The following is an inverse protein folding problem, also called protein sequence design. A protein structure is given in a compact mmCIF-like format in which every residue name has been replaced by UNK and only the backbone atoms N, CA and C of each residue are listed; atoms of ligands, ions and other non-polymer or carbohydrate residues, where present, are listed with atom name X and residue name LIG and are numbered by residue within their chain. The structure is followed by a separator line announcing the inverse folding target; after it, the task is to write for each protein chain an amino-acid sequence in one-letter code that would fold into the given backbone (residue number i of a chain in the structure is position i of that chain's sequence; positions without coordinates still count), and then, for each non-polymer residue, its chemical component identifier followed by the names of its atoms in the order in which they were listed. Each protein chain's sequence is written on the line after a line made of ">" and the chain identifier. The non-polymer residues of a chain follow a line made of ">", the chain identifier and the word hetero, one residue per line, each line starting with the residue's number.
data_IF_703615117646
#
_entry.id   IF_703615117646
#
_cell.length_a   1.000
_cell.length_b   1.000
_cell.length_c   1.000
_cell.angle_alpha   90.00
_cell.angle_beta   90.00
_cell.angle_gamma   90.00
#
_symmetry.space_group_name_H-M   'P 1'
#
loop_
_entity.id
_entity.type
_entity.pdbx_description
1 polymer ?
#
# COMPACT_ATOMS: atom_id res chain seq x y z
N UNK A 1 -1.78 -24.02 1.52
CA UNK A 1 -1.54 -23.17 2.54
C UNK A 1 -2.29 -23.23 3.56
N UNK A 2 -1.90 -23.01 4.76
CA UNK A 2 -2.05 -23.30 6.54
C UNK A 2 -3.24 -22.55 6.77
N UNK A 3 -4.16 -22.73 7.46
CA UNK A 3 -5.29 -22.22 8.33
C UNK A 3 -5.10 -21.12 8.88
N UNK A 4 -3.34 -21.51 9.67
CA UNK A 4 -2.35 -20.29 10.73
C UNK A 4 -2.44 -19.28 10.23
N UNK A 5 -1.84 -19.02 8.58
CA UNK A 5 -1.67 -17.61 8.04
C UNK A 5 -3.08 -16.96 8.45
N UNK A 6 -4.20 -17.00 7.62
CA UNK A 6 -5.37 -16.37 7.77
C UNK A 6 -5.79 -15.49 9.17
N UNK A 7 -5.22 -16.43 9.96
CA UNK A 7 -5.89 -16.43 11.63
C UNK A 7 -4.58 -14.93 12.21
N UNK A 8 -3.63 -15.08 11.44
CA UNK A 8 -2.72 -13.89 11.65
C UNK A 8 -2.77 -12.71 11.51
N UNK A 9 -3.40 -12.02 10.44
CA UNK A 9 -3.82 -11.02 10.02
C UNK A 9 -5.29 -10.40 10.22
N UNK A 10 -6.03 -11.74 10.55
CA UNK A 10 -7.51 -11.05 10.23
C UNK A 10 -8.12 -11.08 11.99
N UNK A 11 -7.87 -10.13 12.63
CA UNK A 11 -8.50 -10.29 14.28
C UNK A 11 -9.71 -9.84 14.31
N UNK A 12 -10.19 -8.90 13.74
CA UNK A 12 -11.64 -8.43 13.84
C UNK A 12 -11.92 -8.31 12.30
N UNK A 13 -13.42 -8.92 11.90
CA UNK A 13 -13.81 -8.49 10.28
C UNK A 13 -14.28 -7.47 10.29
N UNK A 14 -14.03 -6.93 9.40
CA UNK A 14 -14.52 -5.21 8.88
C UNK A 14 -15.52 -5.74 7.75
N UNK A 15 -16.97 -4.70 7.59
CA UNK A 15 -17.00 -4.28 6.33
C UNK A 15 -16.41 -4.06 5.63
N UNK A 16 -17.07 -3.94 4.31
CA UNK A 16 -16.53 -3.68 2.77
C UNK A 16 -16.75 -1.93 2.99
N UNK A 17 -15.39 -1.35 2.83
CA UNK A 17 -15.38 -0.17 3.06
C UNK A 17 -15.74 1.06 1.63
N UNK A 18 -16.06 0.02 0.76
CA UNK A 18 -15.98 0.68 -0.72
C UNK A 18 -16.98 1.83 -0.80
N UNK A 19 -18.39 1.55 -0.02
CA UNK A 19 -19.67 2.34 0.04
C UNK A 19 -19.25 3.78 0.41
N UNK A 20 -18.28 3.45 1.49
CA UNK A 20 -18.07 4.86 2.79
C UNK A 20 -17.02 5.91 2.19
N UNK A 21 -15.95 4.94 1.34
CA UNK A 21 -15.18 6.07 0.34
C UNK A 21 -16.38 6.68 -0.70
N UNK A 22 -16.38 6.02 -1.47
CA UNK A 22 -17.82 6.33 -2.69
C UNK A 22 -18.52 7.74 -2.03
N UNK A 23 -18.82 7.71 -0.35
CA UNK A 23 -19.57 8.91 0.01
C UNK A 23 -18.35 10.03 0.50
N UNK A 24 -17.20 9.12 1.19
CA UNK A 24 -16.16 10.02 1.12
C UNK A 24 -15.28 11.39 0.24
N UNK A 25 -15.60 10.25 -1.42
CA UNK A 25 -14.48 11.00 -2.31
C UNK A 25 -14.39 12.49 -2.63
N UNK A 26 -15.94 13.69 -2.13
CA UNK A 26 -15.50 14.13 -2.26
C UNK A 26 -14.90 15.75 -1.26
N UNK A 27 -15.05 14.53 -0.31
CA UNK A 27 -13.78 15.32 0.99
C UNK A 27 -12.77 14.79 1.39
N UNK A 28 -12.52 13.90 0.47
CA UNK A 28 -11.25 12.54 1.30
C UNK A 28 -10.45 13.29 1.19
N UNK A 29 -9.67 14.22 0.58
CA UNK A 29 -8.08 15.12 0.47
C UNK A 29 -8.04 15.67 1.30
N UNK A 30 -8.95 16.70 1.95
CA UNK A 30 -9.11 17.69 3.12
C UNK A 30 -9.09 16.45 4.40
N UNK A 31 -9.47 15.28 4.63
CA UNK A 31 -10.00 14.17 5.45
C UNK A 31 -8.16 13.35 5.20
N UNK A 32 -7.99 13.39 4.40
CA UNK A 32 -6.37 12.70 4.62
C UNK A 32 -5.06 13.56 5.00
N UNK A 33 -5.39 14.96 4.07
CA UNK A 33 -4.42 15.77 4.72
C UNK A 33 -4.43 16.00 6.22
N UNK A 34 -5.54 15.81 7.01
CA UNK A 34 -5.74 16.32 7.86
C UNK A 34 -5.15 15.04 9.02
N UNK A 35 -5.06 13.60 8.21
CA UNK A 35 -4.75 12.33 9.10
C UNK A 35 -3.23 12.54 9.15
N UNK A 36 -2.42 13.04 7.77
CA UNK A 36 -1.00 13.31 7.68
C UNK A 36 -0.34 14.25 8.35
N UNK A 37 -1.13 15.17 8.73
CA UNK A 37 -0.65 16.21 9.06
C UNK A 37 -0.57 15.86 10.75
N UNK A 38 -1.27 15.01 11.28
CA UNK A 38 -1.23 14.72 12.56
C UNK A 38 -0.89 13.26 13.24
N UNK A 39 -0.77 12.20 12.23
CA UNK A 39 -0.64 10.67 12.60
C UNK A 39 0.38 10.02 11.50
N UNK A 40 -0.32 10.01 9.99
CA UNK A 40 0.56 9.30 8.87
C UNK A 40 1.20 9.81 8.20
N UNK A 41 1.83 11.50 8.58
CA UNK A 41 3.04 12.20 7.54
C UNK A 41 4.20 11.67 7.47
N UNK A 42 4.84 10.83 8.62
CA UNK A 42 5.94 10.37 8.15
C UNK A 42 6.17 9.06 7.71
N UNK A 43 4.96 8.09 7.75
CA UNK A 43 5.01 7.11 7.23
C UNK A 43 4.59 7.03 5.58
N UNK A 44 3.82 8.26 5.11
CA UNK A 44 3.46 8.53 4.01
C UNK A 44 4.63 9.04 3.37
N UNK A 45 5.45 10.04 4.31
CA UNK A 45 6.81 10.51 3.32
C UNK A 45 7.87 9.58 3.25
N UNK A 46 8.15 8.70 4.40
CA UNK A 46 8.79 7.41 3.90
C UNK A 46 8.43 6.67 2.50
N UNK A 47 7.44 6.33 2.44
CA UNK A 47 6.32 5.35 1.49
C UNK A 47 6.84 6.11 -0.02
N UNK A 48 6.77 7.31 -0.30
CA UNK A 48 6.90 8.52 -0.90
C UNK A 48 8.23 8.64 -1.25
N UNK A 49 9.26 9.06 -0.78
CA UNK A 49 10.73 8.50 -0.66
C UNK A 49 11.41 7.39 -1.09
N UNK A 50 10.87 6.08 -0.19
CA UNK A 50 10.67 4.65 -1.42
C UNK A 50 10.49 4.84 -2.57
N UNK A 51 9.90 5.38 -3.08
CA UNK A 51 8.89 4.95 -4.43
C UNK A 51 10.13 6.06 -5.33
N UNK A 52 10.56 7.08 -5.35
CA UNK A 52 10.89 7.83 -6.09
C UNK A 52 12.75 7.40 -5.62
N UNK A 53 13.30 6.65 -4.87
CA UNK A 53 14.43 5.91 -4.73
C UNK A 53 14.46 4.87 -5.70
N UNK A 54 13.30 4.07 -5.95
CA UNK A 54 13.20 3.18 -6.40
C UNK A 54 12.55 3.19 -8.11
N UNK A 55 11.97 4.00 -8.24
CA UNK A 55 11.33 3.96 -9.47
C UNK A 55 12.89 4.69 -10.55
N UNK A 56 12.81 4.08 -11.58
CA UNK A 56 13.45 4.58 -12.91
C UNK A 56 12.43 5.13 -13.89
N UNK A 57 12.90 5.51 -14.53
CA UNK A 57 12.02 6.25 -15.90
C UNK A 57 11.14 5.27 -17.19
N UNK A 58 11.85 4.06 -17.03
CA UNK A 58 11.23 2.47 -17.21
C UNK A 58 10.63 1.95 -16.31
N UNK A 59 10.37 2.28 -15.12
CA UNK A 59 9.61 1.03 -14.51
C UNK A 59 7.88 0.95 -14.33
N UNK A 60 7.34 0.14 -14.75
CA UNK A 60 6.33 -0.18 -14.54
C UNK A 60 5.50 -0.59 -12.99
N UNK A 61 5.05 1.00 -12.97
CA UNK A 61 4.43 1.25 -10.89
C UNK A 61 2.72 1.37 -11.60
N UNK A 62 2.67 0.44 -10.10
CA UNK A 62 1.09 0.44 -9.87
C UNK A 62 0.94 1.12 -8.12
N UNK A 63 0.03 1.82 -8.55
CA UNK A 63 -0.64 2.93 -7.64
C UNK A 63 -1.99 1.50 -6.62
N UNK A 64 -1.83 0.75 -5.88
CA UNK A 64 -2.71 -0.01 -5.35
C UNK A 64 -3.51 0.67 -4.19
N UNK A 65 -4.95 1.17 -4.64
CA UNK A 65 -5.65 1.35 -3.54
C UNK A 65 -5.42 3.29 -3.73
N UNK A 66 -5.30 3.42 -4.85
CA UNK A 66 -4.93 4.88 -5.23
C UNK A 66 -5.73 5.68 -4.54
N UNK A 67 -6.95 5.54 -4.31
CA UNK A 67 -7.63 6.75 -3.72
C UNK A 67 -7.81 7.89 -4.88
N UNK A 68 -7.72 9.00 -4.48
CA UNK A 68 -7.91 10.27 -5.22
C UNK A 68 -6.61 10.90 -6.28
N UNK A 69 -6.58 9.86 -5.99
CA UNK A 69 -4.52 9.96 -6.89
C UNK A 69 -3.63 10.78 -6.34
N UNK A 70 -3.53 11.12 -5.13
CA UNK A 70 -2.42 12.07 -4.74
C UNK A 70 -0.94 11.70 -4.97
N UNK A 71 -0.60 10.26 -4.50
CA UNK A 71 0.93 10.19 -4.68
C UNK A 71 1.24 9.76 -6.25
N UNK A 72 0.07 9.31 -7.28
CA UNK A 72 0.41 9.14 -8.68
C UNK A 72 0.54 10.98 -9.12
N UNK A 73 -0.03 11.95 -8.96
CA UNK A 73 0.16 13.32 -9.14
C UNK A 73 1.34 13.81 -8.66
N UNK A 74 2.05 13.44 -7.31
CA UNK A 74 3.25 13.91 -6.83
C UNK A 74 4.22 13.21 -7.69
N UNK A 75 4.26 12.10 -7.96
CA UNK A 75 4.98 11.45 -8.79
C UNK A 75 5.10 12.13 -9.98
N UNK A 76 4.37 12.30 -10.93
CA UNK A 76 4.43 12.93 -12.44
C UNK A 76 4.86 14.25 -12.03
N UNK A 77 4.45 14.66 -11.08
CA UNK A 77 4.74 16.22 -10.80
C UNK A 77 6.27 16.36 -11.03
N UNK A 78 7.49 15.11 -10.00
CA UNK A 78 8.68 14.68 -9.71
C UNK A 78 9.19 14.41 -11.11
N UNK A 79 8.35 14.41 -12.56
CA UNK A 79 8.70 13.86 -13.63
C UNK A 79 8.40 12.32 -13.95
N UNK A 80 7.96 11.59 -13.21
CA UNK A 80 7.77 10.00 -13.54
C UNK A 80 6.94 10.02 -14.54
N UNK A 81 7.04 9.17 -15.59
CA UNK A 81 6.35 8.89 -16.41
C UNK A 81 5.04 8.59 -16.39
N UNK A 82 3.99 9.22 -16.78
CA UNK A 82 2.98 8.19 -16.95
C UNK A 82 2.30 7.04 -17.41
N UNK A 83 3.11 7.30 -18.29
CA UNK A 83 2.48 5.85 -19.68
C UNK A 83 3.10 4.66 -18.79
N UNK A 84 4.18 4.42 -18.10
CA UNK A 84 4.47 3.10 -16.86
C UNK A 84 3.50 3.10 -15.60
N UNK A 85 2.26 4.28 -15.60
CA UNK A 85 1.77 3.95 -14.31
C UNK A 85 0.49 3.44 -14.40
N UNK A 86 0.02 2.90 -13.55
CA UNK A 86 -1.55 2.23 -13.23
C UNK A 86 -2.54 2.66 -11.61
N UNK A 87 -3.34 3.27 -12.14
CA UNK A 87 -3.85 3.51 -10.96
C UNK A 87 -5.03 1.88 -10.53
N UNK A 88 -5.07 1.38 -9.55
CA UNK A 88 -6.16 0.56 -8.98
C UNK A 88 -6.60 1.20 -7.47
N UNK A 89 -8.56 0.94 -7.87
CA UNK A 89 -9.36 1.38 -6.68
C UNK A 89 -10.49 0.57 -7.08
N UNK A 90 -10.93 -0.07 -5.65
CA UNK A 90 -12.56 -0.39 -5.72
C UNK A 90 -13.51 0.67 -6.00
N UNK A 91 -13.30 1.87 -5.63
CA UNK A 91 -13.84 2.96 -5.21
C UNK A 91 -14.63 3.83 -6.98
N UNK A 92 -15.39 3.52 -7.75
CA UNK A 92 -15.36 4.40 -8.79
C UNK A 92 -15.67 5.92 -8.66
N UNK A 93 -16.28 6.12 -7.03
CA UNK A 93 -16.20 8.09 -7.05
C UNK A 93 -14.56 8.40 -7.02
N UNK A 94 -13.79 7.60 -6.02
CA UNK A 94 -12.38 7.66 -5.82
C UNK A 94 -11.44 7.94 -7.15
N UNK A 95 -12.06 6.88 -8.36
CA UNK A 95 -11.29 6.71 -9.46
C UNK A 95 -11.39 8.02 -10.77
N UNK A 96 -12.72 8.35 -10.28
CA UNK A 96 -13.74 9.66 -10.82
C UNK A 96 -12.60 11.11 -10.54
N UNK A 97 -11.91 11.56 -9.16
CA UNK A 97 -11.19 11.99 -9.10
C UNK A 97 -9.82 12.35 -9.16
N UNK A 98 -9.79 11.32 -10.35
CA UNK A 98 -8.21 11.22 -10.92
C UNK A 98 -8.25 11.40 -12.64
N UNK A 99 -9.52 11.79 -12.70
CA UNK A 99 -9.66 11.56 -14.35
C UNK A 99 -8.69 12.86 -14.87
N UNK A 100 -7.93 13.96 -14.45
CA UNK A 100 -6.87 14.79 -14.87
C UNK A 100 -5.51 13.70 -15.05
N UNK A 101 -5.72 12.80 -14.19
CA UNK A 101 -4.39 11.96 -14.62
C UNK A 101 -4.48 11.56 -15.42
N UNK A 102 -3.02 11.42 -17.00
CA UNK A 102 -3.00 10.82 -17.90
C UNK A 102 -2.66 9.31 -17.85
N UNK A 103 -3.29 8.54 -17.04
CA UNK A 103 -2.71 6.94 -16.69
C UNK A 103 -3.32 5.95 -16.94
N UNK A 104 -3.89 4.55 -17.07
CA UNK A 104 -4.97 3.99 -16.98
C UNK A 104 -5.16 3.66 -15.60
N UNK A 105 -6.52 3.98 -15.37
CA UNK A 105 -7.23 3.32 -14.35
C UNK A 105 -7.81 2.16 -13.95
N UNK A 106 -8.09 1.47 -13.30
CA UNK A 106 -8.53 0.50 -13.23
C UNK A 106 -9.71 0.29 -11.81
N UNK A 107 -10.93 0.01 -11.92
CA UNK A 107 -12.14 -0.51 -11.41
C UNK A 107 -11.50 -2.17 -10.29
N UNK A 108 -10.96 -2.02 -9.45
CA UNK A 108 -10.91 -3.60 -8.59
C UNK A 108 -10.52 -3.08 -7.37
N UNK A 109 -10.40 -4.48 -6.94
CA UNK A 109 -10.35 -5.05 -5.29
C UNK A 109 -8.40 -5.77 -5.29
N UNK A 110 -8.18 -5.12 -3.85
CA UNK A 110 -6.85 -5.76 -3.95
C UNK A 110 -6.30 -7.34 -3.70
N UNK A 111 -7.93 -7.38 -3.27
CA UNK A 111 -7.92 -9.14 -3.05
C UNK A 111 -8.16 -10.00 -4.67
N UNK A 112 -7.72 -9.27 -5.35
CA UNK A 112 -7.74 -10.26 -7.03
C UNK A 112 -7.69 -8.90 -7.71
N UNK A 113 -6.35 -8.95 -8.10
CA UNK A 113 -5.71 -7.92 -9.31
C UNK A 113 -6.30 -8.51 -10.60
N UNK A 114 -6.67 -7.44 -11.62
CA UNK A 114 -6.90 -8.10 -12.92
C UNK A 114 -5.44 -7.93 -13.77
N UNK A 115 -3.71 -8.71 -13.15
CA UNK A 115 -2.93 -8.42 -13.46
C UNK A 115 -1.95 -9.79 -13.58
N UNK A 116 -1.39 -10.08 -14.54
CA UNK A 116 -0.46 -11.22 -14.65
C UNK A 116 0.79 -11.22 -13.48
N UNK A 117 1.45 -12.51 -13.18
CA UNK A 117 2.48 -12.51 -12.15
C UNK A 117 3.54 -11.78 -12.34
N UNK A 118 4.06 -10.80 -11.68
CA UNK A 118 5.26 -10.39 -11.95
C UNK A 118 5.60 -8.62 -12.95
N UNK A 119 4.25 -8.35 -13.19
CA UNK A 119 3.66 -7.28 -13.78
C UNK A 119 4.39 -6.49 -13.91
N UNK A 120 4.62 -5.60 -12.68
CA UNK A 120 5.36 -4.57 -12.15
C UNK A 120 6.54 -4.38 -11.34
N UNK A 121 7.55 -3.74 -12.33
CA UNK A 121 8.55 -3.23 -11.40
C UNK A 121 8.72 -2.89 -9.61
N UNK A 122 7.68 -1.97 -9.24
CA UNK A 122 7.09 -1.46 -8.07
C UNK A 122 5.60 -1.01 -7.78
N UNK A 123 5.51 -1.33 -6.85
CA UNK A 123 3.98 -1.92 -6.88
C UNK A 123 3.96 -0.48 -5.53
N UNK A 124 3.20 0.21 -4.91
CA UNK A 124 2.60 1.42 -3.46
C UNK A 124 1.53 0.53 -3.40
N UNK A 125 1.25 0.59 -1.82
CA UNK A 125 -0.25 0.37 -1.78
C UNK A 125 0.00 1.19 -0.17
N UNK A 126 -0.96 1.99 0.04
CA UNK A 126 -1.12 3.06 1.24
C UNK A 126 -2.24 3.51 1.62
N UNK A 127 -2.28 2.78 2.91
CA UNK A 127 -3.78 2.87 3.66
C UNK A 127 -5.03 2.00 3.31
N UNK A 128 -4.71 1.05 2.48
CA UNK A 128 -5.72 0.43 2.10
C UNK A 128 -5.86 -1.05 2.92
N UNK A 129 -4.76 -1.57 3.10
CA UNK A 129 -4.88 -3.16 4.00
C UNK A 129 -5.62 -3.08 5.20
N UNK A 130 -5.27 -2.16 6.43
CA UNK A 130 -6.23 -2.37 7.09
C UNK A 130 -7.73 -1.66 6.90
N UNK A 131 -8.09 -1.46 5.78
CA UNK A 131 -9.96 -1.47 5.46
C UNK A 131 -10.10 -2.58 4.32
N UNK A 132 -9.57 -3.82 4.15
CA UNK A 132 -9.70 -4.27 2.84
C UNK A 132 -10.51 -5.83 3.72
N UNK A 133 -11.58 -6.40 3.39
CA UNK A 133 -11.97 -7.75 3.87
C UNK A 133 -10.97 -8.80 4.26
N UNK A 134 -10.14 -9.28 3.39
CA UNK A 134 -9.08 -10.31 3.58
C UNK A 134 -7.47 -9.49 3.43
N UNK A 135 -6.84 -8.97 4.09
CA UNK A 135 -5.68 -8.17 4.11
C UNK A 135 -4.46 -9.81 4.14
N UNK A 136 -5.03 -10.47 3.77
CA UNK A 136 -4.40 -11.91 3.88
C UNK A 136 -4.21 -11.79 1.94
N UNK A 137 -5.25 -12.36 1.50
CA UNK A 137 -5.69 -12.66 0.43
C UNK A 137 -4.72 -10.65 -0.72
N UNK A 138 -5.38 -9.96 -0.07
CA UNK A 138 -4.81 -8.69 -0.84
C UNK A 138 -3.31 -8.39 -0.88
N UNK A 139 -2.69 -9.13 0.28
CA UNK A 139 -1.26 -9.02 0.60
C UNK A 139 -0.53 -10.06 -0.53
N UNK A 140 -1.42 -11.09 -0.59
CA UNK A 140 -0.87 -12.33 -1.58
C UNK A 140 -1.01 -11.80 -3.03
N UNK A 141 -1.99 -11.03 -3.58
CA UNK A 141 -1.96 -10.46 -4.86
C UNK A 141 -0.79 -9.30 -5.15
N UNK A 142 -0.69 -8.68 -4.16
CA UNK A 142 0.32 -7.61 -4.01
C UNK A 142 1.62 -8.00 -4.43
N UNK A 143 2.20 -9.07 -3.54
CA UNK A 143 3.29 -9.70 -3.64
C UNK A 143 3.60 -10.94 -4.81
N UNK A 144 2.32 -11.29 -5.79
CA UNK A 144 1.93 -11.96 -6.70
C UNK A 144 2.39 -11.06 -8.04
N UNK A 145 1.73 -9.73 -7.50
CA UNK A 145 2.14 -8.64 -9.24
C UNK A 145 3.43 -8.23 -9.22
N UNK A 146 4.23 -8.46 -7.78
CA UNK A 146 5.38 -7.78 -8.22
C UNK A 146 6.76 -8.82 -8.81
N UNK A 147 6.98 -8.25 -10.06
CA UNK A 147 8.01 -8.91 -10.81
C UNK A 147 9.62 -9.21 -9.49
N UNK A 148 10.37 -10.32 -10.43
CA UNK A 148 11.39 -10.88 -9.75
C UNK A 148 12.28 -9.34 -10.02
N UNK A 149 12.80 -9.20 -9.02
CA UNK A 149 13.79 -7.94 -8.87
C UNK A 149 13.35 -6.74 -8.53
N UNK A 150 11.81 -6.82 -8.33
CA UNK A 150 11.02 -5.54 -8.11
C UNK A 150 11.03 -5.18 -6.30
N UNK A 151 10.27 -4.22 -6.39
CA UNK A 151 9.28 -4.22 -4.70
C UNK A 151 8.22 -3.57 -4.81
N UNK A 152 7.56 -3.75 -3.05
CA UNK A 152 5.78 -3.35 -2.79
C UNK A 152 6.80 -2.19 -2.07
N UNK A 153 6.03 -1.37 -1.71
CA UNK A 153 6.19 -0.34 -1.04
C UNK A 153 4.42 -0.19 -0.15
N UNK A 154 4.67 -0.10 1.60
CA UNK A 154 3.25 -0.33 1.90
C UNK A 154 3.18 0.65 3.23
N UNK A 155 2.01 1.38 3.16
CA UNK A 155 2.13 2.12 4.53
C UNK A 155 0.71 2.05 4.89
N UNK A 156 0.48 1.52 6.22
CA UNK A 156 -0.68 1.26 7.22
C UNK A 156 -0.89 1.76 8.51
N UNK A 157 -1.67 1.65 8.82
CA UNK A 157 -2.04 1.75 10.23
C UNK A 157 -1.74 1.00 11.88
N UNK A 158 -0.84 0.64 12.46
CA UNK A 158 0.41 -0.05 12.84
C UNK A 158 -0.25 -0.07 14.14
N UNK A 159 -0.22 -1.05 14.95
CA UNK A 159 -1.11 -1.20 16.17
C UNK A 159 0.36 -1.10 17.06
N UNK A 160 1.13 0.12 16.98
CA UNK A 160 1.90 0.23 18.00
C UNK A 160 1.61 1.14 19.37
N UNK A 161 2.32 1.17 20.29
CA UNK A 161 2.07 1.29 21.50
C UNK A 161 1.60 3.28 21.76
N UNK A 162 0.85 3.74 21.45
CA UNK A 162 0.31 5.16 21.64
C UNK A 162 1.12 5.68 22.18
N UNK A 163 1.93 6.80 21.82
CA UNK A 163 2.90 8.06 22.61
C UNK A 163 2.43 8.74 23.39
N UNK A 164 1.09 9.31 23.68
CA UNK A 164 0.76 10.12 24.31
C UNK A 164 -0.84 10.31 23.35
N UNK A 165 -1.73 11.03 24.86
CA UNK A 165 -2.75 11.38 24.60
C UNK A 165 -3.72 11.60 23.42
N UNK A 166 -3.00 12.50 22.26
CA UNK A 166 -3.23 12.64 21.39
C UNK A 166 -3.45 11.74 20.13
N UNK A 167 -2.36 10.69 20.42
CA UNK A 167 -2.23 9.79 19.70
C UNK A 167 -3.59 8.21 19.71
N UNK A 168 -4.08 8.57 21.20
CA UNK A 168 -4.51 7.57 21.27
C UNK A 168 -6.00 7.97 21.57
N UNK A 169 -6.25 8.91 21.21
CA UNK A 169 -7.58 9.73 20.89
C UNK A 169 -7.76 9.53 19.18
N UNK A 170 -7.08 9.88 18.57
CA UNK A 170 -6.61 9.13 17.02
C UNK A 170 -6.93 7.95 16.85
N UNK A 171 -6.47 7.13 17.76
CA UNK A 171 -6.73 5.56 17.21
C UNK A 171 -8.04 5.09 18.02
N UNK A 172 -8.62 5.69 18.45
CA UNK A 172 -10.40 5.38 19.32
C UNK A 172 -10.65 6.14 17.92
N UNK A 173 -10.74 7.31 17.54
CA UNK A 173 -11.71 7.92 16.43
C UNK A 173 -11.27 6.99 15.00
N UNK A 174 -10.27 6.51 15.09
CA UNK A 174 -10.19 5.78 14.21
C UNK A 174 -10.87 4.25 13.78
N UNK A 175 -11.17 3.48 14.95
CA UNK A 175 -11.74 2.54 15.33
C UNK A 175 -13.12 2.84 15.28
N UNK A 176 -13.79 3.70 16.08
CA UNK A 176 -15.18 4.18 15.97
C UNK A 176 -15.32 4.29 14.54
N UNK A 177 -14.85 4.49 13.92
CA UNK A 177 -15.19 4.25 12.39
C UNK A 177 -16.14 3.02 11.85
N UNK A 178 -15.56 1.80 12.65
CA UNK A 178 -15.71 0.77 12.39
C UNK A 178 -15.57 0.00 10.70
N UNK A 179 -14.34 0.57 9.88
CA UNK A 179 -13.99 0.52 8.64
C UNK A 179 -12.64 0.20 8.67
N UNK A 180 -11.68 0.30 9.53
CA UNK A 180 -10.41 -0.17 9.45
C UNK A 180 -10.03 -0.85 10.71
N UNK A 181 -8.72 -1.08 10.69
CA UNK A 181 -8.01 -2.12 12.16
C UNK A 181 -6.90 -1.38 11.83
N UNK A 182 -6.14 -1.82 13.19
CA UNK A 182 -4.56 -1.48 13.40
C UNK A 182 -4.19 -2.82 13.37
N UNK A 183 -2.72 -2.96 12.30
CA UNK A 183 -2.21 -4.01 11.70
C UNK A 183 -0.79 -4.41 12.88
N UNK A 184 -0.63 -5.62 12.76
CA UNK A 184 0.52 -5.51 13.72
C UNK A 184 1.91 -5.80 12.62
N UNK A 185 3.03 -4.78 13.05
CA UNK A 185 3.69 -4.49 12.07
C UNK A 185 5.03 -6.09 11.66
N UNK A 186 4.91 -7.13 12.98
CA UNK A 186 5.71 -7.82 12.57
C UNK A 186 5.00 -8.72 12.02
N UNK A 187 3.85 -9.05 12.28
CA UNK A 187 2.81 -9.74 11.64
C UNK A 187 3.13 -10.10 10.35
N UNK A 188 3.05 -8.81 9.48
CA UNK A 188 2.97 -8.71 8.46
C UNK A 188 4.35 -8.35 7.79
N UNK A 189 5.18 -8.05 8.37
CA UNK A 189 6.69 -8.63 7.95
C UNK A 189 6.76 -10.15 7.67
N UNK A 190 6.53 -10.75 8.51
CA UNK A 190 6.24 -12.20 9.16
C UNK A 190 5.68 -12.92 8.14
N UNK A 191 4.16 -12.30 7.37
CA UNK A 191 3.72 -12.74 6.47
C UNK A 191 4.34 -12.35 5.11
N UNK A 192 4.69 -11.48 4.52
CA UNK A 192 5.83 -11.03 3.29
C UNK A 192 6.56 -12.00 3.46
N UNK A 193 7.68 -12.34 4.52
CA UNK A 193 9.02 -13.42 4.45
C UNK A 193 8.12 -14.50 4.27
N UNK A 194 6.90 -14.92 4.13
CA UNK A 194 6.54 -16.33 3.53
C UNK A 194 6.84 -16.41 2.25
N UNK A 195 6.53 -15.68 1.40
CA UNK A 195 6.21 -15.34 0.21
C UNK A 195 7.87 -15.79 -0.09
N UNK A 196 7.97 -16.80 -0.89
CA UNK A 196 8.89 -16.85 -1.89
C UNK A 196 9.97 -15.53 -2.22
N UNK A 197 10.95 -15.37 -1.90
CA UNK A 197 12.18 -14.32 -2.24
C UNK A 197 12.03 -13.09 -1.72
N UNK A 198 11.15 -12.69 -1.00
CA UNK A 198 11.16 -11.93 -0.07
C UNK A 198 11.94 -11.38 1.22
N UNK A 199 12.12 -10.53 0.63
CA UNK A 199 12.98 -8.99 2.06
C UNK A 199 12.66 -8.23 2.40
N UNK A 200 11.89 -8.21 3.56
CA UNK A 200 10.98 -7.18 4.55
C UNK A 200 12.12 -6.25 5.55
N UNK A 201 11.69 -5.12 5.04
CA UNK A 201 12.34 -4.26 6.28
C UNK A 201 11.50 -3.13 6.29
N UNK A 202 11.17 -2.88 7.63
CA UNK A 202 10.57 -1.72 8.25
C UNK A 202 11.56 -0.31 7.90
N UNK A 203 10.54 0.88 7.50
CA UNK A 203 11.19 1.72 7.77
C UNK A 203 10.98 2.93 8.77
N UNK A 204 11.67 3.52 9.76
CA UNK A 204 11.71 4.20 10.76
C UNK A 204 10.51 5.51 10.80
N UNK A 205 9.02 5.46 11.71
CA UNK A 205 8.42 6.31 11.42
C UNK A 205 7.72 6.17 12.69
N UNK A 206 7.51 7.52 13.47
CA UNK A 206 7.34 8.06 14.39
C UNK A 206 5.39 7.97 14.58
N UNK A 207 4.24 7.42 15.24
CA UNK A 207 2.99 7.81 15.72
C UNK A 207 2.31 6.51 15.08
N UNK A 208 0.95 5.98 15.21
CA UNK A 208 0.15 4.86 15.06
C UNK A 208 0.33 4.69 12.86
N UNK A 209 1.34 4.67 12.47
CA UNK A 209 1.39 4.33 11.52
C UNK A 209 2.97 3.71 11.11
N UNK A 210 2.90 2.87 9.98
CA UNK A 210 4.19 2.01 9.55
C UNK A 210 4.53 2.01 8.00
N UNK A 211 5.81 2.10 7.73
CA UNK A 211 5.99 2.18 6.28
C UNK A 211 6.47 0.48 6.44
N UNK A 212 6.61 0.09 5.04
CA UNK A 212 7.53 -1.44 4.87
C UNK A 212 8.10 -1.02 3.66
N UNK A 213 9.35 -1.51 3.28
CA UNK A 213 9.62 -1.62 1.82
C UNK A 213 9.72 -3.63 2.04
N UNK A 214 9.32 -4.22 0.99
CA UNK A 214 9.48 -5.69 0.66
C UNK A 214 10.07 -5.45 -1.04
N UNK A 215 11.25 -6.37 -1.05
CA UNK A 215 12.16 -6.45 -1.73
C UNK A 215 11.99 -7.74 -2.50
N UNK A 216 11.93 -8.40 -3.85
CA UNK A 216 11.20 -9.69 -3.79
C UNK A 216 12.97 -9.68 -5.54
N UNK A 217 13.70 -10.93 -4.62
CA UNK A 217 15.02 -11.20 -5.37
C UNK A 217 14.74 -11.17 -6.37
N UNK A 218 15.85 -11.25 -7.54
CA UNK A 218 15.76 -11.38 -8.89
C UNK A 218 16.25 -12.95 -9.12
N UNK A 219 15.68 -13.37 -10.12
CA UNK A 219 15.95 -14.70 -10.52
C UNK A 219 17.79 -15.34 -10.37
N UNK A 220 17.68 -16.64 -10.28
CA UNK A 220 19.03 -16.88 -9.58
C UNK A 220 19.72 -16.91 -10.76
N UNK A 221 19.63 -16.52 -12.45
CA UNK A 221 20.04 -16.36 -13.72
C UNK A 221 21.43 -15.46 -13.62
N UNK A 222 20.39 -14.19 -12.93
CA UNK A 222 21.75 -12.97 -12.80
C UNK A 222 22.85 -12.97 -12.03
N UNK A 223 23.13 -13.91 -10.95
CA UNK A 223 24.33 -13.85 -10.06
C UNK A 223 25.65 -14.70 -10.81
N UNK A 224 25.79 -15.33 -11.85
CA UNK A 224 26.46 -15.43 -13.06
C UNK A 224 27.12 -14.62 -13.56
N UNK A 225 26.75 -13.58 -13.97
CA UNK A 225 27.22 -12.61 -15.01
C UNK A 225 27.76 -11.54 -14.85
N UNK A 226 28.77 -11.07 -13.45
CA UNK A 226 29.40 -10.79 -12.80
C UNK A 226 31.03 -10.82 -11.95
N UNK A 227 31.36 -12.24 -12.21
CA UNK A 227 32.48 -12.46 -12.25
C UNK A 227 33.26 -12.92 -13.42
N UNK A 228 33.86 -12.15 -14.27
CA UNK A 228 34.67 -12.02 -15.52
C UNK A 228 35.70 -10.29 -15.30
#
# INVERSE_FOLDING_TARGET
>A
MSNRTKEMLAETPISDAVDLYDKLAPRYDKLHHRWLRHAGGEAQAALEGLVRALATPNSKFLDAGCGTGNLARALIAEGMSPNLMTLLDPSAAMLARCADIPVPKIQGRLESLPFEDGTFDLVACAWVLETVPDPHLALTELCRVVRAGGALCLAFCADEPARGLADSLMRQALLFRGTGRFMSRSRLMQAIERFENFEVRAIPSHGPASTLLARRSGSATQRLGSRA
#
